data_IF_741047872267
#
_entry.id   IF_741047872267
#
_cell.length_a   1.000
_cell.length_b   1.000
_cell.length_c   1.000
_cell.angle_alpha   90.00
_cell.angle_beta   90.00
_cell.angle_gamma   90.00
#
_symmetry.space_group_name_H-M   'P 1'
#
loop_
_entity.id
_entity.type
_entity.pdbx_description
1 polymer ?
#
# COMPACT_ATOMS: atom_id res chain seq x y z
N UNK A 1 41.72 -13.37 -20.95
CA UNK A 1 42.88 -12.77 -19.85
C UNK A 1 43.07 -11.54 -20.89
N UNK A 2 42.10 -10.92 -20.00
CA UNK A 2 42.77 -9.15 -20.73
C UNK A 2 42.74 -8.45 -19.46
N UNK A 3 43.66 -7.93 -19.02
CA UNK A 3 44.13 -6.72 -17.49
C UNK A 3 43.98 -5.79 -18.31
N UNK A 4 43.68 -4.18 -17.85
CA UNK A 4 43.70 -3.20 -17.63
C UNK A 4 44.02 -2.31 -16.87
N UNK A 5 44.97 -1.76 -16.09
CA UNK A 5 45.42 -1.35 -15.17
C UNK A 5 44.76 0.17 -15.22
N UNK A 6 44.19 0.70 -13.83
CA UNK A 6 43.98 2.34 -13.67
C UNK A 6 45.20 2.55 -12.11
N UNK A 7 45.43 3.48 -12.48
CA UNK A 7 47.18 3.62 -11.01
C UNK A 7 45.91 4.37 -10.14
N UNK A 8 47.08 4.45 -9.11
CA UNK A 8 46.54 5.79 -7.81
C UNK A 8 46.79 6.59 -7.78
N UNK A 9 46.03 7.41 -7.05
CA UNK A 9 46.73 8.95 -6.39
C UNK A 9 44.96 9.79 -6.06
N UNK A 10 45.01 10.22 -4.86
CA UNK A 10 46.03 10.89 -3.78
C UNK A 10 45.36 11.99 -3.19
N UNK A 11 45.44 11.66 -1.80
CA UNK A 11 44.72 12.28 -0.27
C UNK A 11 44.68 14.06 -1.17
N UNK A 12 43.26 14.64 -0.52
CA UNK A 12 43.21 15.85 0.38
C UNK A 12 43.65 17.72 -0.22
N UNK A 13 43.44 18.25 0.50
CA UNK A 13 42.02 19.29 1.18
C UNK A 13 42.18 20.65 0.59
N UNK A 14 40.74 21.17 0.50
CA UNK A 14 40.89 22.47 0.29
C UNK A 14 39.57 22.91 0.97
N UNK A 15 40.52 24.20 2.23
CA UNK A 15 39.69 25.02 3.22
C UNK A 15 40.24 26.47 2.73
N UNK A 16 39.43 27.61 3.11
CA UNK A 16 40.16 28.95 3.20
C UNK A 16 39.34 29.77 1.98
N UNK A 17 38.74 30.79 1.95
CA UNK A 17 38.93 31.95 2.97
C UNK A 17 37.60 32.85 3.33
N UNK A 18 37.58 32.88 4.54
CA UNK A 18 36.38 34.59 4.88
C UNK A 18 37.14 35.73 3.79
N UNK A 19 36.13 36.54 4.11
CA UNK A 19 35.96 38.22 3.84
C UNK A 19 35.00 38.92 4.65
N UNK A 20 35.98 39.57 5.40
CA UNK A 20 35.32 40.49 6.09
C UNK A 20 34.37 41.78 5.55
N UNK A 21 33.71 42.19 5.92
CA UNK A 21 33.13 43.64 5.75
C UNK A 21 33.06 44.50 7.26
N UNK A 22 34.55 44.87 7.58
CA UNK A 22 33.74 45.82 8.84
C UNK A 22 34.18 47.23 8.77
N UNK A 23 33.17 48.07 8.90
CA UNK A 23 33.30 49.51 9.51
C UNK A 23 32.23 50.49 8.90
N UNK A 24 31.96 51.21 10.25
CA UNK A 24 32.47 51.97 10.80
C UNK A 24 31.46 52.63 11.97
N UNK A 25 31.64 52.54 12.73
CA UNK A 25 31.14 54.53 13.77
C UNK A 25 29.79 55.29 13.84
N UNK A 26 29.04 55.40 15.05
CA UNK A 26 29.41 56.05 16.31
C UNK A 26 28.41 56.56 16.92
N UNK A 27 28.05 56.98 18.01
CA UNK A 27 27.37 57.37 18.77
C UNK A 27 27.03 58.23 19.31
N UNK A 28 25.72 58.82 19.60
CA UNK A 28 25.49 60.16 19.91
C UNK A 28 23.82 59.52 21.07
N UNK A 29 24.68 59.83 22.37
CA UNK A 29 23.76 60.31 23.78
C UNK A 29 23.35 61.67 23.76
N UNK A 30 22.02 62.44 23.47
CA UNK A 30 21.75 63.60 24.13
C UNK A 30 21.14 63.66 25.07
N UNK A 31 20.65 63.99 26.14
CA UNK A 31 19.56 64.14 26.73
C UNK A 31 18.97 65.97 26.59
N UNK A 32 17.62 65.97 27.04
CA UNK A 32 16.64 66.82 26.76
C UNK A 32 15.32 66.61 27.39
N UNK A 33 15.21 66.92 28.42
CA UNK A 33 13.89 66.94 29.59
C UNK A 33 13.69 68.66 28.15
N UNK A 34 12.52 68.31 28.29
CA UNK A 34 11.04 69.65 27.87
C UNK A 34 10.39 69.15 28.70
N UNK A 35 9.79 69.79 29.98
CA UNK A 35 8.41 69.72 30.61
C UNK A 35 7.02 71.07 30.27
N UNK A 36 5.88 70.62 30.20
CA UNK A 36 4.56 70.99 30.59
C UNK A 36 4.50 71.84 28.78
N UNK A 37 3.07 71.64 28.56
CA UNK A 37 1.73 72.28 29.31
C UNK A 37 0.68 71.34 28.78
N UNK A 38 -0.41 70.80 29.62
CA UNK A 38 -1.66 71.26 29.59
C UNK A 38 -2.41 70.07 28.74
N UNK A 39 -3.48 69.06 29.62
CA UNK A 39 -4.68 69.02 28.96
C UNK A 39 -5.26 68.99 27.48
N UNK A 40 -5.86 67.70 27.17
CA UNK A 40 -7.07 67.80 25.84
C UNK A 40 -6.73 65.87 25.95
N UNK A 41 -8.01 65.47 26.00
CA UNK A 41 -9.16 64.57 25.73
C UNK A 41 -8.10 62.89 25.82
N UNK A 42 -8.83 62.32 26.79
CA UNK A 42 -8.85 60.98 27.03
C UNK A 42 -8.98 59.99 25.41
N UNK A 43 -8.06 59.81 24.50
CA UNK A 43 -7.94 58.66 23.36
C UNK A 43 -7.56 57.39 24.15
N UNK A 44 -9.12 56.36 24.51
CA UNK A 44 -8.56 55.06 25.05
C UNK A 44 -7.75 54.75 23.67
N UNK A 45 -6.39 54.60 23.39
CA UNK A 45 -5.85 53.25 23.04
C UNK A 45 -6.02 52.45 23.37
N UNK A 46 -6.43 51.68 23.04
CA UNK A 46 -7.07 50.48 23.30
C UNK A 46 -5.87 49.52 23.11
N UNK A 47 -4.91 49.02 24.33
CA UNK A 47 -3.99 47.89 23.77
C UNK A 47 -5.01 46.87 23.39
N UNK A 48 -5.50 46.87 21.87
CA UNK A 48 -5.88 44.90 21.30
C UNK A 48 -4.80 44.07 21.79
N UNK A 49 -5.32 43.66 23.00
CA UNK A 49 -4.65 42.66 23.98
C UNK A 49 -4.74 41.59 22.93
N UNK A 50 -3.64 41.05 22.17
CA UNK A 50 -3.03 39.79 21.27
C UNK A 50 -4.59 38.82 21.92
N UNK A 51 -4.85 38.46 21.40
CA UNK A 51 -6.06 37.69 21.60
C UNK A 51 -5.19 36.45 22.47
N UNK A 52 -4.94 35.50 23.26
CA UNK A 52 -4.66 34.80 24.23
C UNK A 52 -4.48 34.09 22.95
N UNK A 53 -2.99 33.38 22.40
CA UNK A 53 -2.67 32.08 21.37
C UNK A 53 -3.73 31.13 22.04
N UNK A 54 -4.08 30.16 21.48
CA UNK A 54 -5.45 29.03 21.56
C UNK A 54 -4.15 28.27 22.28
N UNK A 55 -4.77 28.18 23.39
CA UNK A 55 -4.60 27.08 24.15
C UNK A 55 -4.33 25.52 23.84
N UNK A 56 -3.44 24.71 23.26
CA UNK A 56 -3.07 23.79 22.44
C UNK A 56 -2.45 22.71 23.30
N UNK A 57 -2.36 22.83 24.72
CA UNK A 57 -1.29 21.59 25.68
C UNK A 57 -2.54 20.55 25.79
N UNK A 58 -3.93 20.35 25.94
CA UNK A 58 -4.41 18.96 25.59
C UNK A 58 -4.37 18.32 24.26
N UNK A 59 -4.04 18.90 23.52
CA UNK A 59 -3.76 18.45 21.97
C UNK A 59 -2.27 18.24 21.80
N UNK A 60 -1.62 18.88 22.49
CA UNK A 60 -0.51 18.12 22.54
C UNK A 60 -0.33 16.83 23.25
N UNK A 61 -0.80 17.26 24.49
CA UNK A 61 -0.50 15.64 25.85
C UNK A 61 -1.29 14.73 25.17
N UNK A 62 -2.53 14.55 24.38
CA UNK A 62 -3.31 13.44 23.59
C UNK A 62 -2.18 12.63 22.63
N UNK A 63 -1.37 13.58 22.16
CA UNK A 63 -0.48 13.14 20.89
C UNK A 63 0.49 12.41 21.66
N UNK A 64 1.46 12.80 22.62
CA UNK A 64 1.95 12.51 23.58
C UNK A 64 1.30 11.20 24.10
N UNK A 65 0.38 10.81 24.99
CA UNK A 65 0.14 9.84 25.65
C UNK A 65 -0.39 8.97 24.56
N UNK A 66 -0.87 9.24 23.47
CA UNK A 66 -0.86 7.87 22.00
C UNK A 66 0.50 7.30 21.75
N UNK A 67 1.48 8.29 21.29
CA UNK A 67 3.14 7.61 21.63
C UNK A 67 3.42 6.69 22.92
N UNK A 68 2.91 7.17 23.77
CA UNK A 68 3.40 6.17 25.01
C UNK A 68 2.49 4.74 25.18
N UNK A 69 1.31 4.98 24.79
CA UNK A 69 0.80 3.83 24.80
C UNK A 69 1.29 2.88 23.77
N UNK A 70 1.81 3.19 22.78
CA UNK A 70 2.00 3.00 21.71
C UNK A 70 3.51 2.27 21.90
N UNK A 71 4.58 2.97 22.66
CA UNK A 71 5.73 2.17 23.00
C UNK A 71 5.65 1.32 24.03
N UNK A 72 4.38 1.35 25.06
CA UNK A 72 3.87 0.36 26.00
C UNK A 72 3.10 -1.18 25.48
N UNK A 73 3.45 -0.82 23.96
CA UNK A 73 2.23 -2.18 23.53
C UNK A 73 0.69 -2.22 23.65
N UNK A 74 0.32 -1.06 24.17
CA UNK A 74 -0.91 -0.92 24.30
C UNK A 74 -1.95 -0.74 23.77
N UNK A 75 -2.24 -0.99 22.52
CA UNK A 75 -3.22 -1.17 21.47
C UNK A 75 -4.41 -0.36 21.93
N UNK A 76 -5.33 -1.21 22.30
CA UNK A 76 -6.40 -0.86 23.28
C UNK A 76 -6.49 0.84 23.36
N UNK A 77 -5.42 0.94 24.28
CA UNK A 77 -5.53 2.19 24.92
C UNK A 77 -5.23 3.28 24.20
N UNK A 78 -3.98 3.14 23.10
CA UNK A 78 -3.81 3.92 21.94
C UNK A 78 -4.54 4.42 21.29
N UNK A 79 -5.68 3.02 20.65
CA UNK A 79 -6.87 3.78 19.84
C UNK A 79 -8.00 4.29 20.16
N UNK A 80 -8.05 4.41 21.67
CA UNK A 80 -9.28 5.00 22.41
C UNK A 80 -8.75 6.76 22.23
N UNK A 81 -7.74 7.29 21.91
CA UNK A 81 -7.31 8.80 21.87
C UNK A 81 -7.58 9.20 20.70
N UNK A 82 -8.13 8.58 19.64
CA UNK A 82 -8.25 8.71 18.52
C UNK A 82 -9.88 8.68 18.23
N UNK A 83 -10.31 9.16 17.12
CA UNK A 83 -11.79 9.15 16.40
C UNK A 83 -11.56 8.27 15.28
N UNK A 84 -10.47 7.32 14.62
CA UNK A 84 -10.49 6.20 13.49
C UNK A 84 -11.63 5.29 14.13
N UNK A 85 -12.14 4.56 13.11
CA UNK A 85 -12.64 3.53 13.61
C UNK A 85 -11.69 2.14 12.76
N UNK A 86 -11.32 1.87 13.82
CA UNK A 86 -10.70 0.70 13.55
C UNK A 86 -11.43 -0.82 13.73
N UNK A 87 -11.20 -1.48 12.77
CA UNK A 87 -11.71 -3.33 13.08
C UNK A 87 -11.26 -3.86 14.63
N UNK A 88 -12.21 -3.95 15.51
CA UNK A 88 -12.12 -4.45 17.00
C UNK A 88 -11.38 -5.49 17.07
N UNK A 89 -11.23 -6.33 15.95
CA UNK A 89 -10.47 -7.69 15.84
C UNK A 89 -8.68 -6.95 15.50
N UNK A 90 -8.54 -6.28 14.96
CA UNK A 90 -7.05 -5.37 14.93
C UNK A 90 -6.89 -4.70 15.96
N UNK A 91 -7.12 -4.40 16.72
CA UNK A 91 -6.95 -3.38 17.84
C UNK A 91 -6.94 -4.70 19.26
N UNK A 92 -5.92 -5.27 18.99
CA UNK A 92 -5.82 -6.64 20.08
C UNK A 92 -4.32 -5.78 20.44
N UNK A 93 -3.64 -6.16 21.85
CA UNK A 93 -2.29 -5.48 22.69
C UNK A 93 -1.60 -6.72 22.29
N UNK A 94 -1.95 -8.03 22.11
CA UNK A 94 -0.73 -9.35 21.84
C UNK A 94 -0.67 -9.60 20.27
N UNK A 95 -1.34 -8.97 19.63
CA UNK A 95 -1.00 -8.67 18.36
C UNK A 95 -0.51 -7.33 17.83
N UNK A 96 -0.57 -6.41 18.57
CA UNK A 96 -0.29 -5.21 18.34
C UNK A 96 1.77 -5.82 19.03
N UNK A 97 2.17 -5.93 20.01
CA UNK A 97 3.05 -6.48 21.06
C UNK A 97 3.81 -7.42 20.17
N UNK A 98 3.66 -8.18 18.94
CA UNK A 98 3.78 -9.45 18.08
C UNK A 98 4.34 -8.75 16.89
N UNK A 99 4.39 -7.16 16.25
CA UNK A 99 4.86 -6.52 15.63
C UNK A 99 6.30 -6.53 15.45
N UNK A 100 6.78 -6.63 14.49
CA UNK A 100 8.38 -7.12 14.26
C UNK A 100 9.34 -5.60 14.66
N UNK A 101 8.38 -4.34 14.67
CA UNK A 101 9.15 -2.98 15.56
C UNK A 101 7.85 -2.02 16.37
N UNK A 102 7.51 -1.40 17.39
CA UNK A 102 6.96 -1.00 17.77
C UNK A 102 7.47 1.00 17.71
N UNK A 103 6.45 1.72 17.62
CA UNK A 103 7.25 3.42 17.60
C UNK A 103 7.79 3.69 18.90
N UNK A 104 9.24 4.10 19.45
CA UNK A 104 10.10 3.96 20.31
C UNK A 104 10.75 5.49 20.39
N UNK A 105 10.96 6.19 21.61
CA UNK A 105 11.72 7.57 21.10
C UNK A 105 11.12 8.84 20.67
N UNK A 106 9.79 8.52 20.40
CA UNK A 106 8.72 9.59 20.28
C UNK A 106 8.97 10.92 20.88
N UNK A 107 8.98 12.23 19.69
CA UNK A 107 9.36 13.39 20.04
C UNK A 107 8.49 14.65 19.15
N UNK A 108 7.55 15.09 19.52
CA UNK A 108 6.73 16.31 18.24
C UNK A 108 7.91 17.48 17.97
N UNK A 109 7.97 17.52 17.07
CA UNK A 109 9.59 18.35 16.64
C UNK A 109 8.65 19.69 15.82
N UNK A 110 7.56 19.60 15.35
CA UNK A 110 7.30 20.26 15.15
C UNK A 110 5.12 20.60 14.90
N UNK A 111 4.86 21.75 15.67
CA UNK A 111 3.53 21.72 15.47
C UNK A 111 2.63 23.22 15.17
N UNK A 112 1.73 22.94 13.80
CA UNK A 112 1.23 24.43 13.43
C UNK A 112 -0.26 24.24 14.06
N UNK A 113 -0.59 25.55 14.56
CA UNK A 113 -1.60 25.31 15.31
C UNK A 113 -3.17 25.63 14.16
N UNK A 114 -3.94 25.14 14.15
CA UNK A 114 -4.67 24.64 12.47
C UNK A 114 -6.13 25.82 13.01
N UNK A 115 -6.40 26.45 14.28
CA UNK A 115 -6.72 27.36 14.24
C UNK A 115 -7.34 27.28 16.03
N UNK A 116 -8.76 27.71 16.41
CA UNK A 116 -9.00 27.73 17.77
C UNK A 116 -9.07 26.75 19.00
N UNK A 117 -8.94 25.39 18.32
CA UNK A 117 -8.80 24.17 19.15
C UNK A 117 -8.05 23.20 18.46
N UNK A 118 -7.13 22.92 17.57
CA UNK A 118 -6.76 21.93 17.15
C UNK A 118 -4.70 22.44 17.19
N UNK A 119 -4.57 21.11 16.61
CA UNK A 119 -2.63 21.14 16.20
C UNK A 119 -2.92 20.01 15.09
N UNK A 120 -1.65 20.40 14.26
CA UNK A 120 -1.33 19.19 13.41
C UNK A 120 0.31 19.15 14.06
N UNK A 121 0.79 18.13 14.64
CA UNK A 121 1.82 18.08 14.92
C UNK A 121 2.85 17.22 14.00
N UNK A 122 4.41 17.01 13.69
CA UNK A 122 4.90 16.01 12.74
C UNK A 122 5.33 15.77 14.02
N UNK A 123 5.28 14.44 14.21
CA UNK A 123 5.85 13.54 15.37
C UNK A 123 7.36 12.57 14.54
N UNK A 124 8.81 12.87 15.06
CA UNK A 124 9.53 11.99 14.96
C UNK A 124 9.57 10.91 16.24
N UNK A 125 9.84 9.44 15.66
CA UNK A 125 9.98 8.05 16.66
C UNK A 125 10.85 6.91 15.78
N UNK A 126 11.39 5.92 16.22
CA UNK A 126 12.16 5.21 16.05
C UNK A 126 11.36 3.66 15.92
N UNK A 127 10.99 2.90 14.76
CA UNK A 127 10.31 2.17 14.28
C UNK A 127 12.04 0.61 14.58
N UNK A 128 12.70 1.52 13.92
CA UNK A 128 13.73 -0.41 13.53
C UNK A 128 15.16 0.53 13.36
N UNK A 129 15.59 1.57 13.08
CA UNK A 129 17.08 2.27 13.08
C UNK A 129 17.10 3.16 13.92
N UNK A 130 17.56 3.69 14.98
CA UNK A 130 17.88 4.78 15.70
C UNK A 130 18.53 5.72 14.79
N UNK A 131 19.57 5.38 13.63
CA UNK A 131 20.06 6.26 12.42
C UNK A 131 19.31 6.81 11.73
N UNK A 132 17.88 6.42 11.48
CA UNK A 132 16.47 6.74 10.36
C UNK A 132 15.33 6.82 11.14
N UNK A 133 15.22 7.62 12.17
CA UNK A 133 13.96 7.99 12.84
C UNK A 133 13.18 8.43 11.76
N UNK A 134 11.40 7.85 11.88
CA UNK A 134 10.75 7.98 10.94
C UNK A 134 9.76 9.56 11.33
N UNK A 135 9.11 10.12 10.56
CA UNK A 135 7.86 11.31 10.74
C UNK A 135 6.57 11.08 10.36
N UNK A 136 5.70 11.46 11.22
CA UNK A 136 3.97 11.29 10.90
C UNK A 136 3.64 12.30 11.37
N UNK A 137 2.22 12.89 10.65
CA UNK A 137 1.68 14.20 10.89
C UNK A 137 0.89 13.41 11.31
N UNK A 138 0.14 14.13 12.51
CA UNK A 138 -0.72 13.87 13.17
C UNK A 138 -1.72 15.09 13.12
N UNK A 139 -2.59 15.25 13.52
CA UNK A 139 -3.53 16.60 13.66
C UNK A 139 -4.64 15.76 15.21
N UNK A 140 -4.74 17.06 16.00
CA UNK A 140 -5.65 16.50 17.33
C UNK A 140 -6.75 17.97 17.18
N UNK A 141 -7.45 17.62 17.93
CA UNK A 141 -9.17 18.36 17.92
C UNK A 141 -9.64 18.14 19.20
N UNK A 142 -10.10 19.06 20.18
CA UNK A 142 -11.19 18.81 20.82
C UNK A 142 -12.38 18.59 20.47
N UNK A 143 -13.10 17.51 20.59
CA UNK A 143 -14.22 17.01 20.37
C UNK A 143 -14.99 16.78 21.76
N UNK A 144 -15.95 17.29 21.60
CA UNK A 144 -16.59 17.35 22.95
C UNK A 144 -16.55 17.29 24.20
N UNK A 145 -14.98 18.73 24.23
CA UNK A 145 -14.66 18.74 25.51
C UNK A 145 -13.75 18.12 25.45
N UNK A 146 -12.90 16.87 25.44
CA UNK A 146 -12.08 15.77 25.18
C UNK A 146 -11.00 15.90 23.95
N UNK A 147 -9.69 16.30 24.40
CA UNK A 147 -9.10 16.21 23.05
C UNK A 147 -9.38 14.81 22.00
N UNK A 148 -8.78 14.25 21.14
CA UNK A 148 -8.61 13.44 20.16
C UNK A 148 -7.66 13.62 18.60
N UNK A 149 -7.52 12.74 18.56
CA UNK A 149 -6.16 12.68 17.28
C UNK A 149 -7.50 11.96 16.26
N UNK A 150 -7.66 13.33 15.38
CA UNK A 150 -8.41 13.26 14.47
C UNK A 150 -7.91 12.65 13.07
N UNK A 151 -7.89 11.66 12.82
CA UNK A 151 -7.60 10.78 11.63
C UNK A 151 -6.17 10.85 11.84
N UNK A 152 -4.84 9.34 12.07
CA UNK A 152 -4.09 9.08 11.08
C UNK A 152 -3.98 9.43 9.71
N UNK A 153 -3.07 10.07 9.31
CA UNK A 153 -2.67 10.05 8.39
C UNK A 153 -2.84 9.05 6.99
N UNK A 154 -3.01 9.38 6.21
CA UNK A 154 -3.32 7.65 4.83
C UNK A 154 -2.03 6.77 4.97
N UNK A 155 -1.15 7.20 6.19
CA UNK A 155 0.29 6.39 5.90
C UNK A 155 0.05 5.40 6.45
N UNK A 156 -1.32 4.97 7.63
CA UNK A 156 -1.21 3.99 8.26
C UNK A 156 -2.13 2.98 8.00
N UNK A 157 -2.50 3.06 7.23
CA UNK A 157 -3.68 2.36 6.18
C UNK A 157 -3.04 0.84 5.35
N UNK A 158 -3.60 -0.39 5.58
CA UNK A 158 -3.02 -1.29 4.61
C UNK A 158 -4.16 -1.31 3.75
N UNK A 159 -4.59 -0.73 2.60
CA UNK A 159 -5.47 -1.21 1.64
C UNK A 159 -5.32 -2.36 0.66
N UNK A 160 -6.59 -3.09 1.11
CA UNK A 160 -6.80 -4.41 0.31
C UNK A 160 -7.31 -3.56 -1.02
N UNK A 161 -6.84 -4.44 -2.18
CA UNK A 161 -7.37 -3.95 -3.34
C UNK A 161 -8.66 -4.87 -3.37
N UNK A 162 -9.53 -4.98 -4.07
CA UNK A 162 -10.40 -5.40 -4.48
C UNK A 162 -10.88 -6.34 -5.11
N UNK A 163 -9.45 -7.13 -5.61
CA UNK A 163 -9.33 -8.22 -6.38
C UNK A 163 -9.46 -9.66 -5.57
N UNK A 164 -10.92 -10.44 -5.77
CA UNK A 164 -11.12 -11.58 -5.07
C UNK A 164 -9.88 -12.76 -4.77
N UNK A 165 -9.05 -12.71 -3.96
CA UNK A 165 -8.19 -14.05 -3.63
C UNK A 165 -8.39 -15.09 -2.59
N UNK A 166 -8.63 -16.75 -2.91
CA UNK A 166 -9.06 -17.60 -2.49
C UNK A 166 -8.02 -17.65 -0.96
N UNK A 167 -6.51 -16.95 -0.84
CA UNK A 167 -5.96 -17.19 0.73
C UNK A 167 -5.77 -16.55 1.73
N UNK A 168 -5.40 -16.94 2.95
CA UNK A 168 -5.56 -16.25 3.84
C UNK A 168 -4.32 -15.53 3.93
N UNK A 169 -4.48 -13.82 4.45
CA UNK A 169 -3.40 -13.04 4.77
C UNK A 169 -3.09 -13.06 6.34
N UNK A 170 -2.14 -13.33 6.57
CA UNK A 170 -1.73 -13.23 8.64
C UNK A 170 -0.61 -11.80 8.58
N UNK A 171 -1.31 -11.58 9.65
CA UNK A 171 -0.43 -10.22 10.26
C UNK A 171 0.48 -10.71 11.54
N UNK A 172 1.73 -10.66 11.49
CA UNK A 172 2.48 -10.98 12.95
C UNK A 172 2.18 -12.71 13.20
N UNK A 173 2.33 -13.24 11.93
CA UNK A 173 1.51 -14.90 12.81
C UNK A 173 0.29 -14.77 13.96
N UNK A 174 -0.37 -13.94 13.86
CA UNK A 174 -1.37 -13.87 15.21
C UNK A 174 -2.86 -13.55 14.96
N UNK A 175 -2.76 -12.70 13.88
CA UNK A 175 -4.12 -12.56 13.13
C UNK A 175 -4.41 -12.97 11.61
N UNK A 176 -4.84 -14.09 11.64
CA UNK A 176 -5.55 -14.57 10.15
C UNK A 176 -6.94 -14.45 9.37
N UNK A 177 -7.17 -13.40 8.14
CA UNK A 177 -7.99 -13.42 7.99
C UNK A 177 -8.10 -13.60 6.21
N UNK A 178 -9.26 -13.78 6.04
CA UNK A 178 -9.59 -13.84 4.74
C UNK A 178 -10.01 -12.36 3.53
N UNK A 179 -8.91 -12.04 2.82
CA UNK A 179 -8.96 -10.91 2.20
C UNK A 179 -10.12 -10.45 1.23
N UNK A 180 -10.96 -11.72 1.07
CA UNK A 180 -12.30 -11.20 0.34
C UNK A 180 -13.40 -11.25 1.27
N UNK A 181 -13.65 -11.53 2.43
CA UNK A 181 -14.43 -10.72 3.47
C UNK A 181 -14.23 -9.68 4.45
N UNK A 182 -13.24 -8.86 3.33
CA UNK A 182 -12.99 -7.36 4.06
C UNK A 182 -14.30 -6.26 3.28
N UNK A 183 -14.95 -5.74 3.49
CA UNK A 183 -16.23 -5.14 3.11
C UNK A 183 -15.45 -4.08 2.80
N UNK A 184 -14.83 -3.43 3.43
CA UNK A 184 -13.95 -1.73 3.25
C UNK A 184 -13.22 -2.14 1.89
N UNK A 185 -12.27 -2.94 1.41
CA UNK A 185 -11.38 -3.07 0.89
C UNK A 185 -10.38 -2.37 1.39
N UNK A 186 -9.80 -1.86 2.40
CA UNK A 186 -8.87 -1.74 3.57
C UNK A 186 -9.09 -2.39 4.97
N UNK A 187 -8.16 -2.13 5.61
CA UNK A 187 -7.75 -2.09 7.08
C UNK A 187 -6.66 -1.22 7.14
N UNK A 188 -6.90 -0.30 8.69
CA UNK A 188 -5.89 0.50 9.00
C UNK A 188 -5.80 -0.17 10.38
N UNK A 189 -4.36 0.08 10.56
CA UNK A 189 -3.66 -0.65 11.70
C UNK A 189 -2.73 0.87 12.76
N UNK A 190 -2.65 0.32 14.01
CA UNK A 190 -1.48 1.36 14.32
C UNK A 190 -0.49 1.15 13.75
N UNK A 191 0.71 2.98 14.03
CA UNK A 191 1.88 2.64 13.72
C UNK A 191 2.54 1.61 14.39
N UNK A 192 2.98 0.27 13.58
CA UNK A 192 3.92 -0.31 14.06
C UNK A 192 4.56 -0.74 12.70
N UNK A 193 5.87 -1.37 12.67
CA UNK A 193 6.37 -2.66 11.43
C UNK A 193 5.36 -4.26 11.66
N UNK A 194 4.81 -4.23 10.45
CA UNK A 194 4.12 -5.43 10.86
C UNK A 194 4.89 -6.38 10.06
N UNK A 195 4.74 -7.64 10.03
CA UNK A 195 4.90 -8.76 9.21
C UNK A 195 3.54 -9.34 8.67
N UNK A 196 3.58 -9.59 7.12
CA UNK A 196 2.73 -10.20 6.22
C UNK A 196 3.10 -11.40 6.08
N UNK A 197 2.40 -12.54 5.96
CA UNK A 197 2.52 -13.89 5.40
C UNK A 197 0.58 -14.30 4.51
N UNK A 198 1.10 -14.34 3.08
CA UNK A 198 -0.13 -14.94 2.37
C UNK A 198 -0.20 -16.72 2.37
N UNK A 199 -1.06 -17.26 2.26
CA UNK A 199 -0.90 -18.61 2.75
C UNK A 199 -2.49 -19.04 1.21
N UNK A 200 -2.22 -19.61 0.29
CA UNK A 200 -2.80 -19.84 -0.99
C UNK A 200 -2.75 -21.16 -1.08
N UNK A 201 -4.39 -21.44 -0.95
CA UNK A 201 -4.94 -22.65 -0.27
C UNK A 201 -4.84 -23.78 -2.33
N UNK A 202 -4.75 -23.26 -2.92
CA UNK A 202 -4.66 -23.03 -4.36
C UNK A 202 -3.37 -23.51 -5.00
N UNK A 203 -2.20 -22.82 -4.37
CA UNK A 203 -0.86 -23.14 -4.46
C UNK A 203 -0.74 -22.28 -5.89
N UNK A 204 -1.16 -22.06 -6.49
CA UNK A 204 -1.23 -20.99 -7.85
C UNK A 204 -0.49 -19.50 -7.45
N UNK A 205 -0.83 -19.70 -6.63
CA UNK A 205 -0.07 -17.75 -5.74
C UNK A 205 1.18 -17.69 -4.79
N UNK A 206 1.63 -17.02 -5.06
CA UNK A 206 2.76 -16.24 -4.12
C UNK A 206 2.60 -14.72 -3.38
N UNK A 207 3.55 -14.41 -3.26
CA UNK A 207 3.55 -12.93 -2.25
C UNK A 207 4.62 -13.04 -3.18
N UNK A 208 4.65 -11.50 -4.01
CA UNK A 208 6.05 -10.84 -4.15
C UNK A 208 6.19 -9.19 -4.09
N UNK A 209 7.18 -8.46 -3.86
CA UNK A 209 7.10 -7.30 -3.71
C UNK A 209 7.47 -6.47 -4.90
N UNK A 210 6.24 -6.04 -5.61
CA UNK A 210 5.58 -5.07 -6.61
C UNK A 210 4.69 -4.15 -6.84
N UNK A 211 5.43 -3.13 -7.33
CA UNK A 211 4.59 -1.58 -7.15
C UNK A 211 3.06 -1.60 -7.47
N UNK A 212 2.15 -2.33 -8.26
CA UNK A 212 1.02 -2.17 -8.39
C UNK A 212 0.50 -3.67 -7.86
N UNK A 213 0.16 -3.59 -6.65
CA UNK A 213 -0.20 -4.89 -5.89
C UNK A 213 -1.41 -4.86 -5.14
N UNK A 214 -1.77 -5.80 -4.80
CA UNK A 214 -3.26 -6.64 -4.42
C UNK A 214 -3.32 -6.26 -2.74
N UNK A 215 -2.27 -5.72 -2.02
CA UNK A 215 -2.49 -5.02 -0.80
C UNK A 215 -1.35 -3.80 -1.18
N UNK A 216 -1.74 -2.89 -0.58
CA UNK A 216 -0.40 -1.72 -0.85
C UNK A 216 -0.79 -1.22 1.23
N UNK A 217 0.09 -2.07 1.67
CA UNK A 217 0.58 -0.97 3.00
C UNK A 217 0.79 0.47 3.04
N UNK A 218 0.63 1.44 3.27
CA UNK A 218 0.79 2.54 3.15
C UNK A 218 1.91 2.42 4.36
N UNK A 219 3.00 2.63 4.90
CA UNK A 219 3.89 3.12 5.89
C UNK A 219 4.05 4.08 6.40
N UNK A 220 4.22 4.77 7.37
CA UNK A 220 4.88 5.89 8.00
C UNK A 220 6.07 6.72 6.91
N UNK A 221 6.48 5.99 6.56
CA UNK A 221 7.97 6.35 5.42
C UNK A 221 7.86 6.67 3.74
N UNK A 222 6.35 7.07 3.70
CA UNK A 222 6.12 7.46 2.34
C UNK A 222 5.97 6.23 1.30
N UNK A 223 7.04 5.11 1.80
CA UNK A 223 7.10 3.80 0.85
C UNK A 223 5.90 2.80 0.89
N UNK A 224 5.34 3.18 -0.03
CA UNK A 224 4.69 2.20 -0.38
C UNK A 224 4.46 0.90 -0.55
N UNK A 225 4.78 0.10 0.59
CA UNK A 225 4.78 -1.47 0.66
C UNK A 225 3.79 -2.33 -0.37
N UNK A 226 4.05 -2.47 -1.03
CA UNK A 226 2.72 -3.00 -1.90
C UNK A 226 2.95 -5.11 -2.16
N UNK A 227 2.32 -5.81 -1.32
CA UNK A 227 2.66 -6.83 -1.23
C UNK A 227 1.76 -7.90 -2.17
N UNK A 228 2.07 -8.05 -3.34
CA UNK A 228 0.89 -8.76 -4.10
C UNK A 228 1.17 -10.85 -4.55
N UNK A 229 0.34 -11.01 -3.89
CA UNK A 229 -0.20 -12.26 -4.53
C UNK A 229 0.14 -12.19 -6.38
N UNK A 230 1.00 -13.09 -6.65
CA UNK A 230 1.40 -12.98 -8.17
C UNK A 230 1.17 -14.74 -8.29
N UNK A 231 1.10 -15.42 -9.65
CA UNK A 231 0.78 -16.17 -9.89
C UNK A 231 2.49 -16.89 -9.87
N UNK A 232 2.33 -18.26 -9.67
CA UNK A 232 3.77 -18.98 -9.50
C UNK A 232 4.25 -18.57 -10.62
N UNK A 233 5.94 -18.57 -10.89
CA UNK A 233 6.25 -18.48 -12.13
C UNK A 233 5.96 -19.81 -13.30
N UNK A 234 5.54 -20.76 -12.86
CA UNK A 234 5.57 -22.24 -13.29
C UNK A 234 4.01 -22.19 -13.87
N UNK A 235 2.58 -21.15 -13.07
CA UNK A 235 1.28 -21.11 -14.07
C UNK A 235 0.87 -20.60 -15.35
N UNK A 236 1.31 -19.68 -15.84
CA UNK A 236 1.36 -19.09 -16.88
C UNK A 236 1.41 -19.98 -17.67
N UNK A 237 3.31 -20.49 -18.09
CA UNK A 237 3.71 -21.25 -18.97
C UNK A 237 2.75 -22.87 -18.77
N UNK A 238 2.16 -23.13 -17.71
CA UNK A 238 1.86 -24.38 -17.64
C UNK A 238 0.22 -23.99 -18.35
N UNK A 239 -0.78 -23.33 -17.87
CA UNK A 239 -1.87 -22.98 -18.43
C UNK A 239 -1.77 -22.61 -19.74
N UNK A 240 -0.48 -22.01 -20.78
CA UNK A 240 -0.27 -22.03 -22.11
C UNK A 240 0.02 -22.98 -22.56
N UNK A 241 0.61 -24.13 -21.51
CA UNK A 241 1.03 -25.48 -22.29
C UNK A 241 -0.02 -26.06 -22.18
N UNK A 242 -0.90 -26.32 -21.91
CA UNK A 242 -2.18 -26.90 -21.61
C UNK A 242 -3.77 -26.52 -22.59
N UNK A 243 -3.61 -25.20 -22.83
CA UNK A 243 -4.46 -24.60 -24.32
C UNK A 243 -3.86 -25.34 -25.18
N UNK A 244 -2.63 -25.38 -25.31
CA UNK A 244 -2.03 -25.97 -26.77
C UNK A 244 -2.07 -27.58 -26.96
N UNK A 245 -1.96 -28.26 -25.53
CA UNK A 245 -2.47 -29.61 -25.86
C UNK A 245 -3.99 -29.86 -26.27
N UNK A 246 -4.57 -29.06 -25.42
CA UNK A 246 -6.23 -29.13 -26.05
C UNK A 246 -6.86 -28.30 -27.40
N UNK A 247 -6.16 -27.66 -28.17
CA UNK A 247 -6.00 -27.09 -29.64
C UNK A 247 -5.12 -28.47 -30.34
N UNK A 248 -4.20 -29.23 -30.41
CA UNK A 248 -3.84 -30.10 -30.70
C UNK A 248 -4.65 -31.47 -30.51
N UNK A 249 -5.35 -31.41 -29.10
CA UNK A 249 -6.05 -32.69 -29.54
C UNK A 249 -7.96 -32.26 -29.85
N UNK A 250 -8.31 -31.07 -29.81
CA UNK A 250 -9.06 -31.18 -31.16
C UNK A 250 -8.89 -30.91 -32.65
N UNK A 251 -8.10 -30.87 -32.80
CA UNK A 251 -7.51 -31.25 -34.24
C UNK A 251 -7.25 -32.59 -34.32
N UNK A 252 -6.62 -33.59 -33.59
CA UNK A 252 -6.61 -35.04 -33.10
C UNK A 252 -7.96 -35.69 -33.45
N UNK A 253 -8.60 -34.98 -32.78
CA UNK A 253 -10.08 -35.31 -32.66
C UNK A 253 -10.99 -35.43 -33.95
N UNK A 254 -10.36 -34.41 -34.64
CA UNK A 254 -11.51 -34.01 -36.17
C UNK A 254 -12.03 -32.85 -35.73
N UNK A 255 -11.71 -32.10 -35.11
CA UNK A 255 -12.77 -30.35 -34.68
C UNK A 255 -14.24 -30.66 -34.13
N UNK A 256 -14.57 -31.97 -33.83
CA UNK A 256 -15.95 -31.95 -33.26
C UNK A 256 -15.52 -32.83 -31.81
N UNK A 257 -14.71 -33.41 -31.29
CA UNK A 257 -14.70 -33.81 -29.71
C UNK A 257 -14.39 -33.05 -28.69
N UNK A 258 -14.20 -34.17 -27.39
CA UNK A 258 -14.53 -33.17 -26.21
C UNK A 258 -13.63 -32.18 -26.23
N UNK A 259 -12.67 -32.27 -26.61
CA UNK A 259 -11.14 -30.97 -26.25
C UNK A 259 -11.69 -29.99 -26.90
N UNK A 260 -12.45 -30.16 -28.23
CA UNK A 260 -12.88 -28.77 -28.66
C UNK A 260 -13.81 -27.94 -27.89
N UNK A 261 -13.23 -26.55 -28.10
CA UNK A 261 -14.44 -25.51 -27.69
C UNK A 261 -15.68 -25.83 -28.29
N UNK A 262 -17.00 -25.57 -27.68
CA UNK A 262 -18.54 -25.72 -28.14
C UNK A 262 -18.64 -24.71 -29.18
N UNK A 263 -18.39 -23.65 -29.27
CA UNK A 263 -18.52 -22.63 -30.20
C UNK A 263 -17.84 -23.27 -31.60
N UNK A 264 -16.44 -23.59 -31.68
CA UNK A 264 -16.10 -24.30 -32.61
C UNK A 264 -16.80 -25.27 -33.32
N UNK A 265 -17.31 -26.19 -32.44
CA UNK A 265 -18.22 -27.63 -32.90
C UNK A 265 -19.24 -27.28 -33.14
N UNK A 266 -20.36 -26.32 -32.81
CA UNK A 266 -21.51 -25.57 -33.68
C UNK A 266 -20.90 -25.22 -34.66
N UNK A 267 -19.71 -24.39 -34.85
CA UNK A 267 -19.85 -23.42 -36.03
C UNK A 267 -19.53 -24.54 -37.16
N UNK A 268 -19.15 -25.54 -37.10
CA UNK A 268 -18.96 -27.24 -37.96
C UNK A 268 -19.73 -27.89 -37.99
N UNK A 269 -20.87 -27.92 -37.35
CA UNK A 269 -21.76 -28.82 -36.90
C UNK A 269 -22.73 -29.24 -39.00
N UNK A 270 -22.59 -28.50 -39.88
CA UNK A 270 -23.34 -28.55 -41.26
C UNK A 270 -22.46 -28.80 -41.90
N UNK A 271 -20.71 -28.82 -42.08
CA UNK A 271 -19.61 -29.42 -42.46
C UNK A 271 -19.63 -30.83 -42.53
N UNK A 272 -19.54 -31.10 -43.96
CA UNK A 272 -19.56 -32.88 -43.95
C UNK A 272 -18.05 -33.02 -43.70
N UNK A 273 -16.85 -32.66 -43.79
CA UNK A 273 -16.18 -33.45 -43.36
C UNK A 273 -15.21 -32.60 -42.22
N UNK A 274 -15.36 -32.35 -41.22
CA UNK A 274 -14.76 -31.60 -40.34
C UNK A 274 -12.63 -31.66 -39.98
N UNK A 275 -12.45 -33.10 -40.34
CA UNK A 275 -11.56 -33.51 -40.27
C UNK A 275 -10.30 -32.72 -41.33
N UNK A 276 -10.58 -32.61 -42.14
CA UNK A 276 -10.18 -32.36 -43.47
C UNK A 276 -9.61 -30.67 -43.56
N UNK A 277 -10.18 -29.98 -42.12
CA UNK A 277 -10.31 -28.64 -42.32
C UNK A 277 -8.60 -28.67 -41.62
N UNK A 278 -7.83 -27.88 -41.87
CA UNK A 278 -6.67 -26.83 -41.31
C UNK A 278 -7.33 -25.53 -40.79
N UNK A 279 -6.99 -25.48 -39.11
CA UNK A 279 -7.19 -24.53 -38.55
C UNK A 279 -5.77 -24.06 -37.81
N UNK A 280 -6.12 -22.24 -37.55
CA UNK A 280 -4.73 -21.70 -37.20
C UNK A 280 -5.79 -20.77 -36.05
N UNK A 281 -4.77 -20.63 -34.98
CA UNK A 281 -5.03 -20.46 -33.35
C UNK A 281 -4.63 -19.14 -32.99
N UNK A 282 -5.53 -17.63 -33.38
CA UNK A 282 -4.90 -16.75 -33.04
C UNK A 282 -5.13 -16.01 -31.14
N UNK A 283 -4.29 -15.74 -30.52
CA UNK A 283 -4.85 -15.60 -29.19
C UNK A 283 -5.62 -14.14 -29.52
N UNK A 284 -6.52 -13.92 -28.95
CA UNK A 284 -7.17 -12.88 -28.83
C UNK A 284 -7.16 -11.64 -27.43
N UNK A 285 -7.44 -12.87 -26.01
CA UNK A 285 -7.54 -11.86 -24.53
C UNK A 285 -7.13 -13.34 -23.85
N UNK A 286 -6.43 -12.60 -22.83
CA UNK A 286 -6.37 -13.77 -21.94
C UNK A 286 -5.19 -14.28 -22.09
N UNK A 287 -4.75 -15.34 -21.01
CA UNK A 287 -5.44 -16.00 -20.22
C UNK A 287 -5.98 -15.16 -18.81
N UNK A 288 -7.11 -14.42 -18.56
CA UNK A 288 -7.35 -13.92 -17.86
C UNK A 288 -8.20 -14.78 -16.52
N UNK A 289 -7.72 -15.18 -14.95
CA UNK A 289 -7.95 -15.82 -14.45
C UNK A 289 -9.02 -14.65 -13.37
N UNK A 290 -10.11 -15.43 -12.85
CA UNK A 290 -11.21 -14.74 -12.35
C UNK A 290 -11.49 -15.49 -11.02
N UNK A 291 -11.50 -15.14 -9.63
CA UNK A 291 -11.81 -15.98 -8.30
C UNK A 291 -13.58 -16.19 -8.37
N UNK A 292 -13.91 -17.40 -8.52
CA UNK A 292 -15.24 -17.89 -8.80
C UNK A 292 -15.77 -18.46 -7.05
N UNK A 293 -16.08 -17.81 -5.97
CA UNK A 293 -15.69 -18.59 -5.13
C UNK A 293 -14.62 -18.94 -4.09
N UNK A 294 -13.70 -19.97 -3.82
CA UNK A 294 -12.66 -20.34 -3.68
C UNK A 294 -11.65 -20.66 -4.81
N UNK A 295 -12.19 -20.78 -5.73
CA UNK A 295 -11.46 -21.66 -7.05
C UNK A 295 -11.33 -20.29 -7.82
N UNK A 296 -9.79 -20.30 -9.02
CA UNK A 296 -9.40 -19.68 -9.79
C UNK A 296 -9.95 -20.54 -11.22
N UNK A 297 -11.33 -19.62 -11.94
CA UNK A 297 -11.55 -19.84 -12.94
C UNK A 297 -11.09 -19.67 -14.37
N UNK A 298 -10.35 -20.05 -15.43
CA UNK A 298 -9.58 -19.54 -16.33
C UNK A 298 -10.35 -18.76 -17.62
N UNK A 299 -10.40 -17.63 -18.35
CA UNK A 299 -10.81 -17.53 -19.70
C UNK A 299 -9.45 -16.69 -20.32
N UNK A 300 -9.83 -17.81 -21.89
CA UNK A 300 -8.87 -17.56 -22.26
C UNK A 300 -9.60 -17.41 -23.76
N UNK A 301 -9.70 -16.29 -24.61
CA UNK A 301 -10.58 -16.42 -25.98
C UNK A 301 -9.33 -16.48 -27.38
N UNK A 302 -9.81 -17.37 -28.01
CA UNK A 302 -8.93 -17.59 -29.11
C UNK A 302 -9.24 -17.38 -30.42
N UNK A 303 -9.04 -17.11 -31.47
CA UNK A 303 -9.54 -17.13 -33.18
C UNK A 303 -8.86 -18.33 -33.60
N UNK A 304 -10.36 -18.76 -33.55
CA UNK A 304 -9.71 -20.63 -35.01
C UNK A 304 -10.19 -19.42 -36.15
N UNK A 305 -8.94 -19.43 -37.38
CA UNK A 305 -9.11 -19.22 -38.33
C UNK A 305 -9.36 -20.74 -39.13
N UNK A 306 -10.31 -20.99 -39.68
CA UNK A 306 -10.52 -22.11 -41.20
C UNK A 306 -9.96 -21.66 -42.08
N UNK A 307 -9.13 -22.74 -43.01
CA UNK A 307 -9.29 -22.34 -44.56
C UNK A 307 -9.77 -22.94 -45.18
N UNK A 308 -10.83 -24.14 -44.72
CA UNK A 308 -11.71 -24.25 -46.04
C UNK A 308 -12.87 -24.75 -44.98
N UNK A 309 -14.26 -24.08 -44.84
CA UNK A 309 -14.47 -22.77 -45.28
C UNK A 309 -13.86 -22.00 -44.91
N UNK A 310 -13.45 -20.84 -45.37
CA UNK A 310 -12.42 -19.34 -44.34
C UNK A 310 -13.54 -18.93 -44.09
N UNK A 311 -13.89 -19.54 -42.64
CA UNK A 311 -14.52 -19.11 -41.49
C UNK A 311 -13.76 -18.41 -40.10
N UNK A 312 -14.03 -17.38 -39.62
CA UNK A 312 -13.56 -17.07 -38.45
C UNK A 312 -14.40 -17.05 -37.56
N UNK A 313 -14.00 -18.32 -36.17
CA UNK A 313 -14.63 -18.45 -35.29
C UNK A 313 -14.38 -17.95 -34.04
N UNK A 314 -14.81 -17.26 -33.10
CA UNK A 314 -14.09 -16.64 -31.67
C UNK A 314 -14.60 -17.87 -30.79
N UNK A 315 -13.89 -18.51 -29.96
CA UNK A 315 -13.85 -19.59 -29.48
C UNK A 315 -12.86 -19.71 -27.58
N UNK A 316 -13.43 -20.20 -26.66
CA UNK A 316 -12.89 -19.60 -25.26
C UNK A 316 -12.87 -21.16 -25.08
N UNK A 317 -11.62 -21.15 -24.25
CA UNK A 317 -11.01 -22.07 -23.16
C UNK A 317 -11.25 -21.87 -22.05
N UNK A 318 -12.34 -22.21 -21.13
CA UNK A 318 -12.57 -21.85 -19.97
C UNK A 318 -12.39 -23.20 -19.40
N UNK A 319 -12.47 -22.71 -17.96
CA UNK A 319 -12.04 -24.03 -16.95
C UNK A 319 -11.24 -23.85 -15.35
N UNK A 320 -11.71 -24.54 -14.56
CA UNK A 320 -10.87 -24.20 -13.35
C UNK A 320 -9.71 -24.56 -13.03
N UNK A 321 -8.73 -23.91 -12.45
CA UNK A 321 -7.36 -23.89 -12.77
C UNK A 321 -6.90 -24.36 -11.21
N UNK A 322 -5.98 -25.73 -11.15
CA UNK A 322 -5.93 -26.12 -10.19
C UNK A 322 -4.70 -26.62 -10.07
N UNK A 323 -3.93 -27.34 -9.02
CA UNK A 323 -2.39 -27.77 -8.97
C UNK A 323 -2.92 -29.84 -8.41
N UNK A 324 -2.60 -30.49 -9.42
CA UNK A 324 -2.79 -32.14 -9.14
C UNK A 324 -2.33 -32.59 -8.24
N UNK A 325 -1.99 -33.82 -7.38
CA UNK A 325 -1.18 -34.20 -6.21
C UNK A 325 0.09 -34.20 -6.65
N UNK A 326 0.91 -33.95 -7.79
CA UNK A 326 2.26 -33.84 -8.27
C UNK A 326 2.75 -32.66 -8.71
N UNK A 327 1.50 -31.41 -8.25
CA UNK A 327 1.76 -29.80 -8.00
C UNK A 327 1.99 -29.74 -9.74
N UNK A 328 1.60 -30.57 -10.68
CA UNK A 328 1.44 -29.79 -11.88
C UNK A 328 0.09 -28.93 -12.23
N UNK A 329 -0.04 -27.52 -12.70
CA UNK A 329 -0.68 -26.76 -12.93
C UNK A 329 -1.56 -27.73 -14.06
N UNK A 330 -3.29 -28.00 -13.91
CA UNK A 330 -4.34 -28.51 -14.90
C UNK A 330 -5.60 -27.62 -15.14
N UNK A 331 -5.69 -27.51 -16.22
CA UNK A 331 -6.87 -26.94 -16.72
C UNK A 331 -8.48 -28.03 -16.58
N UNK A 332 -9.47 -27.77 -15.55
CA UNK A 332 -10.59 -28.56 -15.40
C UNK A 332 -11.87 -28.17 -16.13
N UNK A 333 -11.87 -28.68 -16.94
CA UNK A 333 -13.60 -28.39 -18.00
C UNK A 333 -14.54 -28.83 -17.83
#
# INVERSE_FOLDING_TARGET
MSRIDHRAGGALPVSVRLRELAGRRGPARVVASIALVAAGSVALVGCAASAPAPDNSGSIEVIEQFFDHLEAGEATAAAALTDVDFDAALIDDDLYAASAAIPSDARIVSTVGDGWTGVTAQVEYVLDDQAHPETLELRARTQDGVPKITGLGSHLSVHISLLPYAGTLTINDAFTFTPSEVESGSITLLPARYDFTYADPTGLLEMTDAEDSAFTVQTPTDDLHAIRPTFRPDVEPAVAAEIQRLQGACEDEGLTGPSCPSELVEALRDVADPAAISVSWFRQTGPDLVLTGQEYELAATYLARLEEPRVTVTVSYAGRVTRDEAGTVVLER
#
